data_IF_444679439369
#
_entry.id   IF_444679439369
#
_cell.length_a   1.000
_cell.length_b   1.000
_cell.length_c   1.000
_cell.angle_alpha   90.00
_cell.angle_beta   90.00
_cell.angle_gamma   90.00
#
_symmetry.space_group_name_H-M   'P 1'
#
loop_
_entity.id
_entity.type
_entity.pdbx_description
1 polymer ?
#
# COMPACT_ATOMS: atom_id res chain seq x y z
N UNK A 1 -5.55 -11.51 -17.48
CA UNK A 1 -3.99 -11.11 -17.62
C UNK A 1 -2.87 -11.70 -17.45
N UNK A 2 -2.99 -13.37 -17.60
CA UNK A 2 -2.30 -14.39 -17.59
C UNK A 2 -0.92 -14.54 -17.15
N UNK A 3 -0.83 -13.19 -15.99
CA UNK A 3 0.67 -13.35 -16.08
C UNK A 3 1.39 -14.37 -15.02
N UNK A 4 1.97 -15.15 -15.33
CA UNK A 4 2.77 -16.06 -14.60
C UNK A 4 3.99 -15.80 -14.02
N UNK A 5 3.91 -15.92 -12.11
CA UNK A 5 4.81 -15.74 -11.10
C UNK A 5 4.53 -13.84 -11.20
N UNK A 6 3.55 -13.25 -10.60
CA UNK A 6 3.56 -11.60 -10.66
C UNK A 6 4.46 -11.13 -9.74
N UNK A 7 5.15 -10.34 -9.85
CA UNK A 7 5.58 -9.19 -9.14
C UNK A 7 4.65 -8.68 -8.24
N UNK A 8 4.55 -8.35 -6.71
CA UNK A 8 3.34 -7.62 -6.42
C UNK A 8 4.05 -7.25 -5.30
N UNK A 9 3.69 -5.52 -5.30
CA UNK A 9 3.47 -4.52 -3.94
C UNK A 9 2.34 -4.55 -3.14
N UNK A 10 2.46 -4.61 -1.68
CA UNK A 10 1.58 -4.30 -1.20
C UNK A 10 1.85 -3.20 -0.30
N UNK A 11 1.16 -2.05 -0.11
CA UNK A 11 1.83 -0.85 0.60
C UNK A 11 0.78 -0.99 1.36
N UNK A 12 1.05 -0.42 3.26
CA UNK A 12 0.17 -0.37 4.01
C UNK A 12 -0.12 -2.15 4.73
N UNK A 13 0.30 -3.25 4.47
CA UNK A 13 -0.22 -4.24 4.71
C UNK A 13 -0.37 -4.46 5.82
N UNK A 14 -0.86 -3.59 7.24
CA UNK A 14 -1.75 -3.96 8.39
C UNK A 14 -1.08 -5.30 8.54
N UNK A 15 -2.56 -6.11 8.44
CA UNK A 15 -2.01 -7.55 9.41
C UNK A 15 -2.08 -8.42 7.66
N UNK A 16 -0.99 -9.32 7.65
CA UNK A 16 -0.34 -10.20 7.29
C UNK A 16 -1.14 -11.04 6.14
N UNK A 17 -2.61 -11.56 6.63
CA UNK A 17 -3.53 -12.29 6.05
C UNK A 17 -4.95 -12.04 6.29
N UNK A 18 -5.39 -10.89 7.33
CA UNK A 18 -7.04 -10.85 7.93
C UNK A 18 -6.70 -9.12 7.01
N UNK A 19 -8.25 -9.35 6.41
CA UNK A 19 -8.54 -7.83 5.52
C UNK A 19 -7.47 -7.52 4.66
N UNK A 20 -6.53 -8.15 3.94
CA UNK A 20 -5.21 -8.25 3.17
C UNK A 20 -5.78 -8.38 1.76
N UNK A 21 -5.21 -7.10 1.06
CA UNK A 21 -6.36 -7.46 -0.46
C UNK A 21 -4.72 -8.43 -1.21
N UNK A 22 -3.54 -8.47 -0.77
CA UNK A 22 -2.59 -9.33 -1.46
C UNK A 22 -2.50 -10.59 -0.81
N UNK A 23 -3.01 -10.87 0.02
CA UNK A 23 -2.70 -12.25 0.29
C UNK A 23 -3.10 -13.71 -0.26
N UNK A 24 -4.58 -13.49 -0.69
CA UNK A 24 -4.80 -14.30 -1.68
C UNK A 24 -3.96 -14.60 -2.95
N UNK A 25 -3.07 -13.77 -3.29
CA UNK A 25 -1.86 -14.02 -4.37
C UNK A 25 -1.01 -14.97 -3.53
N UNK A 26 -0.26 -14.78 -2.30
CA UNK A 26 0.13 -15.37 -1.33
C UNK A 26 -0.15 -17.09 -1.35
N UNK A 27 -1.27 -17.34 -0.76
CA UNK A 27 -2.09 -18.60 -0.76
C UNK A 27 -1.84 -19.06 -2.24
N UNK A 28 -2.28 -18.75 -3.05
CA UNK A 28 -2.68 -19.42 -4.48
C UNK A 28 -1.12 -19.41 -5.34
N UNK A 29 -0.26 -19.18 -4.00
CA UNK A 29 1.27 -19.75 -4.49
C UNK A 29 2.20 -18.75 -5.44
N UNK A 30 1.81 -17.53 -5.78
CA UNK A 30 2.33 -16.53 -6.12
C UNK A 30 3.04 -15.73 -4.47
N UNK A 31 4.54 -15.74 -4.85
CA UNK A 31 5.06 -15.70 -3.51
C UNK A 31 6.69 -14.32 -3.72
N UNK A 32 5.89 -14.06 -4.87
CA UNK A 32 7.37 -12.80 -5.36
C UNK A 32 6.54 -11.29 -4.88
N UNK A 33 6.55 -11.11 -4.14
CA UNK A 33 5.73 -10.19 -3.15
C UNK A 33 6.63 -9.25 -2.07
N UNK A 34 6.49 -8.02 -2.24
CA UNK A 34 6.91 -7.15 -1.32
C UNK A 34 5.82 -6.27 -0.60
N UNK A 35 6.41 -6.83 0.77
CA UNK A 35 5.34 -5.55 1.57
C UNK A 35 5.96 -4.98 2.22
N UNK A 36 5.24 -3.41 2.36
CA UNK A 36 5.88 -2.21 3.09
C UNK A 36 4.73 -2.02 4.17
N UNK A 37 5.43 -1.61 5.08
CA UNK A 37 4.37 -1.83 6.49
C UNK A 37 5.23 -1.07 7.43
N UNK A 38 4.99 -0.09 8.14
CA UNK A 38 5.67 0.46 8.96
C UNK A 38 5.60 0.16 10.38
N UNK A 39 4.77 -0.55 11.11
CA UNK A 39 4.58 -1.36 12.13
C UNK A 39 5.48 -2.67 12.31
N UNK A 40 6.19 -2.70 13.33
CA UNK A 40 7.06 -3.81 13.29
C UNK A 40 6.31 -4.82 14.02
N UNK A 41 5.31 -5.01 14.75
CA UNK A 41 4.44 -5.91 15.02
C UNK A 41 4.13 -6.57 13.99
N UNK A 42 3.41 -5.88 12.82
CA UNK A 42 2.55 -6.46 11.75
C UNK A 42 3.74 -6.94 10.90
N UNK A 43 5.07 -6.06 10.77
CA UNK A 43 6.10 -6.79 9.94
C UNK A 43 6.78 -7.96 10.81
N UNK A 44 6.57 -8.59 11.64
CA UNK A 44 7.01 -9.89 12.65
C UNK A 44 5.75 -10.80 12.13
N UNK A 45 5.13 -10.16 12.04
CA UNK A 45 3.71 -11.22 11.38
C UNK A 45 3.44 -11.70 10.10
N UNK A 46 4.15 -10.54 9.59
CA UNK A 46 4.40 -10.87 8.02
C UNK A 46 5.85 -11.94 7.96
N UNK A 47 6.83 -11.91 8.68
CA UNK A 47 7.43 -12.95 8.47
C UNK A 47 7.23 -14.48 9.01
N UNK A 48 6.25 -14.34 9.69
CA UNK A 48 5.46 -15.69 10.21
C UNK A 48 4.54 -16.44 9.13
N UNK A 49 3.58 -15.22 8.59
CA UNK A 49 2.83 -15.52 7.56
C UNK A 49 2.80 -15.83 6.53
N UNK A 50 3.63 -14.60 6.04
CA UNK A 50 4.55 -14.52 4.70
C UNK A 50 6.04 -15.11 4.41
N UNK A 51 6.39 -15.89 4.70
CA UNK A 51 7.94 -15.89 4.96
C UNK A 51 8.44 -15.63 3.81
N UNK A 52 7.85 -16.18 2.54
CA UNK A 52 8.97 -15.99 1.01
C UNK A 52 8.64 -14.50 0.47
N UNK A 53 7.73 -13.59 1.54
CA UNK A 53 8.34 -12.34 0.50
C UNK A 53 9.19 -11.34 1.19
N UNK A 54 9.22 -10.11 0.52
CA UNK A 54 10.18 -9.40 0.90
C UNK A 54 9.75 -8.24 2.29
N UNK A 55 9.92 -7.38 2.79
CA UNK A 55 9.40 -7.24 4.07
C UNK A 55 9.89 -5.89 4.41
N UNK A 56 9.56 -4.57 3.96
CA UNK A 56 10.33 -3.49 4.23
C UNK A 56 9.68 -2.67 5.29
N UNK A 57 9.89 -2.68 6.82
CA UNK A 57 9.92 -1.90 7.80
C UNK A 57 10.15 -0.01 7.84
N UNK A 58 8.98 -0.20 6.86
CA UNK A 58 8.71 1.67 6.27
C UNK A 58 7.12 2.26 5.86
N UNK A 59 7.34 3.28 6.18
CA UNK A 59 5.96 3.93 5.66
C UNK A 59 6.42 4.59 4.45
N UNK A 60 5.52 4.42 3.16
CA UNK A 60 5.37 4.74 1.75
C UNK A 60 4.77 6.99 1.83
N UNK A 61 5.33 6.95 0.51
CA UNK A 61 4.83 8.80 0.42
C UNK A 61 5.02 9.02 -0.91
N UNK A 62 4.81 10.13 -1.10
CA UNK A 62 4.42 10.53 -2.53
C UNK A 62 5.72 11.96 -2.51
N UNK A 63 6.46 12.47 -1.04
CA UNK A 63 7.79 13.14 -1.17
C UNK A 63 8.68 12.80 -1.16
N UNK A 64 9.72 13.39 -0.45
CA UNK A 64 11.14 12.49 -0.03
C UNK A 64 10.99 11.83 0.79
N UNK A 65 10.12 11.70 2.19
CA UNK A 65 9.69 11.04 3.41
C UNK A 65 10.85 11.46 4.01
N UNK A 66 11.21 10.80 5.18
CA UNK A 66 11.65 10.90 6.43
C UNK A 66 11.16 10.62 7.50
N UNK A 67 11.32 11.02 8.44
CA UNK A 67 11.10 10.23 9.99
C UNK A 67 9.16 10.68 10.25
N UNK A 68 8.40 10.44 10.33
CA UNK A 68 7.34 10.59 10.48
C UNK A 68 6.72 9.70 11.77
N UNK A 69 5.91 10.75 12.40
CA UNK A 69 4.72 10.07 13.37
C UNK A 69 3.54 9.40 12.86
N UNK A 70 3.62 8.07 13.39
CA UNK A 70 2.82 6.98 13.15
C UNK A 70 2.12 6.77 14.36
N UNK A 71 0.87 6.84 14.04
CA UNK A 71 -0.54 7.17 15.15
C UNK A 71 -0.88 5.80 14.95
N UNK A 72 -0.79 4.73 16.48
CA UNK A 72 -1.06 3.05 15.97
C UNK A 72 -2.82 3.33 17.47
N UNK A 73 -3.42 2.38 16.84
CA UNK A 73 -4.66 2.64 17.22
C UNK A 73 -5.15 1.32 18.31
N UNK A 74 -4.58 1.43 19.68
CA UNK A 74 -4.81 0.33 20.21
C UNK A 74 -6.18 -0.95 20.54
N UNK A 75 -7.15 -0.31 20.33
CA UNK A 75 -8.32 -0.43 20.52
C UNK A 75 -9.09 -1.77 19.22
N UNK A 76 -8.17 -2.22 18.76
CA UNK A 76 -8.56 -3.39 17.48
C UNK A 76 -7.19 -3.42 16.53
N UNK A 77 -6.64 -4.18 17.06
CA UNK A 77 -5.32 -5.25 15.68
C UNK A 77 -6.29 -5.54 14.73
N UNK A 78 -6.99 -5.39 14.59
CA UNK A 78 -8.23 -5.86 13.57
C UNK A 78 -8.88 -4.80 12.48
N UNK A 79 -8.66 -3.66 12.90
CA UNK A 79 -9.66 -2.57 11.96
C UNK A 79 -8.96 -1.50 11.53
N UNK A 80 -7.58 -1.81 11.22
CA UNK A 80 -6.41 -1.23 10.60
C UNK A 80 -6.50 -0.34 10.78
N UNK A 81 -7.39 1.17 11.48
CA UNK A 81 -6.93 2.13 11.64
C UNK A 81 -5.48 2.97 12.05
N UNK A 82 -4.63 2.38 12.03
CA UNK A 82 -3.02 3.40 12.04
C UNK A 82 -3.28 4.48 11.35
N UNK A 83 -2.26 5.43 11.06
CA UNK A 83 -1.98 6.60 10.29
C UNK A 83 -0.99 7.89 10.56
N UNK A 84 -0.75 8.16 9.33
CA UNK A 84 0.15 9.33 9.67
C UNK A 84 -0.93 10.53 10.38
N UNK A 85 -2.06 10.40 9.97
CA UNK A 85 -2.62 11.74 10.04
C UNK A 85 -2.73 11.92 11.53
N UNK A 86 -2.28 13.00 12.33
CA UNK A 86 -2.57 13.59 13.09
C UNK A 86 -4.46 13.83 13.54
N UNK A 87 -4.90 14.62 12.85
CA UNK A 87 -6.48 14.42 12.84
C UNK A 87 -7.24 13.72 13.09
N UNK A 88 -7.18 12.63 12.14
CA UNK A 88 -7.43 11.52 12.11
C UNK A 88 -7.07 10.30 13.61
N UNK A 89 -6.08 10.70 13.64
CA UNK A 89 -5.64 10.26 15.43
C UNK A 89 -6.85 10.53 16.66
N UNK A 90 -6.38 12.05 16.59
CA UNK A 90 -7.23 13.10 17.44
C UNK A 90 -8.84 12.61 17.61
N UNK A 91 -9.05 12.49 16.53
CA UNK A 91 -10.84 12.21 15.94
C UNK A 91 -11.33 11.08 16.63
N UNK A 92 -10.47 9.94 16.79
CA UNK A 92 -10.77 8.78 16.79
C UNK A 92 -10.08 8.17 18.40
N UNK A 93 -9.29 9.14 18.72
CA UNK A 93 -8.72 9.03 20.21
C UNK A 93 -7.75 8.23 20.49
N UNK A 94 -6.40 7.95 19.96
CA UNK A 94 -5.75 7.49 19.78
C UNK A 94 -4.34 8.21 19.29
N UNK A 95 -4.06 9.20 19.48
CA UNK A 95 -3.14 10.40 18.88
C UNK A 95 -1.64 10.30 20.24
N UNK A 96 -2.23 10.09 21.28
CA UNK A 96 -1.26 9.81 22.28
C UNK A 96 -0.23 8.43 22.00
N UNK A 97 -0.68 7.84 21.28
CA UNK A 97 -0.03 6.29 20.59
C UNK A 97 0.45 5.89 19.52
N UNK A 98 1.90 7.02 19.50
CA UNK A 98 2.54 7.10 18.50
C UNK A 98 3.85 6.35 18.63
N UNK A 99 4.26 5.91 17.40
CA UNK A 99 5.85 5.89 16.46
C UNK A 99 6.39 6.50 15.83
N UNK A 100 7.66 7.10 16.13
CA UNK A 100 8.31 7.91 15.11
C UNK A 100 9.03 6.50 14.29
N UNK A 101 9.04 6.84 12.80
CA UNK A 101 8.80 5.48 11.78
C UNK A 101 9.34 6.20 10.26
N UNK A 102 10.27 5.26 9.72
CA UNK A 102 11.18 6.20 8.46
C UNK A 102 9.74 5.80 7.17
N UNK A 103 10.10 6.90 6.06
CA UNK A 103 8.53 6.92 5.56
C UNK A 103 9.80 7.40 4.46
N UNK A 104 9.39 6.79 3.27
CA UNK A 104 10.51 6.74 1.76
C UNK A 104 9.54 6.89 0.20
N UNK A 105 10.00 8.06 -0.41
CA UNK A 105 9.32 8.21 -1.44
C UNK A 105 8.96 6.88 -2.19
N UNK A 106 7.61 6.44 -2.45
CA UNK A 106 7.31 5.25 -3.08
C UNK A 106 8.08 4.82 -4.33
N UNK A 107 8.83 5.82 -4.99
CA UNK A 107 9.68 5.56 -6.54
C UNK A 107 10.71 5.04 -6.09
N UNK A 108 11.62 5.65 -5.02
CA UNK A 108 12.58 4.99 -4.09
C UNK A 108 12.40 3.33 -3.79
N UNK A 109 11.40 3.28 -3.43
CA UNK A 109 11.23 2.09 -2.42
C UNK A 109 10.89 1.38 -3.81
N UNK A 110 10.44 1.00 -4.74
CA UNK A 110 10.22 0.55 -5.99
C UNK A 110 11.68 0.37 -6.48
N UNK A 111 12.74 0.82 -6.87
CA UNK A 111 13.96 1.23 -7.20
C UNK A 111 14.86 0.20 -6.29
N UNK A 112 14.59 0.47 -5.13
CA UNK A 112 15.90 -0.41 -3.77
C UNK A 112 15.16 -1.64 -3.38
N UNK A 113 14.27 -2.33 -3.98
CA UNK A 113 13.63 -3.11 -3.59
C UNK A 113 12.74 -4.39 -4.52
N UNK A 114 12.73 -3.75 -5.80
CA UNK A 114 12.20 -4.54 -6.51
C UNK A 114 13.27 -4.99 -8.05
N UNK A 115 13.04 -6.20 -8.12
CA UNK A 115 14.27 -6.77 -9.28
C UNK A 115 13.66 -6.25 -10.93
N UNK A 116 12.53 -5.84 -11.03
CA UNK A 116 11.86 -5.60 -12.37
C UNK A 116 10.76 -4.52 -12.19
N UNK A 117 10.46 -3.71 -12.66
CA UNK A 117 8.66 -3.11 -12.85
C UNK A 117 7.60 -3.99 -11.97
N UNK A 118 6.98 -3.57 -10.94
CA UNK A 118 5.93 -4.34 -10.36
C UNK A 118 4.53 -4.82 -11.44
N UNK A 119 4.29 -5.61 -11.15
CA UNK A 119 3.28 -6.33 -12.39
C UNK A 119 1.73 -5.63 -11.41
N UNK A 120 2.17 -5.45 -9.74
CA UNK A 120 0.75 -5.08 -9.29
C UNK A 120 1.18 -4.22 -8.38
N UNK A 121 0.28 -3.51 -8.10
CA UNK A 121 0.47 -2.51 -7.03
C UNK A 121 -0.84 -2.83 -5.78
N UNK A 122 -0.59 -2.45 -5.09
CA UNK A 122 -2.02 -2.44 -3.73
C UNK A 122 -1.57 -1.16 -2.92
N UNK A 123 -2.43 -0.42 -2.44
CA UNK A 123 -2.03 0.92 -1.66
C UNK A 123 -3.81 0.96 -0.92
N UNK A 124 -3.09 0.79 0.84
CA UNK A 124 -4.12 0.98 1.40
C UNK A 124 -3.37 1.45 2.62
N UNK A 125 -3.38 2.80 2.84
CA UNK A 125 -2.36 3.35 4.13
C UNK A 125 -3.52 4.24 4.83
N UNK A 126 -4.68 4.50 4.95
CA UNK A 126 -5.57 4.87 5.61
C UNK A 126 -5.25 6.50 5.76
N UNK A 127 -4.56 7.00 4.82
CA UNK A 127 -4.30 8.73 4.50
C UNK A 127 -3.43 9.09 3.41
N UNK A 128 -2.46 8.21 3.45
CA UNK A 128 -1.62 9.30 1.98
C UNK A 128 -1.52 8.18 0.70
N UNK A 129 -3.01 7.16 0.34
CA UNK A 129 -2.86 6.97 -1.11
C UNK A 129 -2.79 7.73 -1.98
N UNK A 130 -3.54 8.60 -1.97
CA UNK A 130 -3.52 9.37 -3.12
C UNK A 130 -2.46 10.16 -3.61
N UNK A 131 -1.50 10.76 -2.81
CA UNK A 131 -0.71 11.30 -2.45
C UNK A 131 0.71 10.60 -3.08
N UNK A 132 0.73 9.48 -2.68
CA UNK A 132 1.60 8.08 -2.96
C UNK A 132 1.23 7.62 -4.46
N UNK A 133 0.08 7.36 -4.70
CA UNK A 133 -0.28 7.14 -5.96
C UNK A 133 -0.01 7.85 -7.06
N UNK A 134 -0.16 9.39 -6.69
CA UNK A 134 0.31 10.74 -7.64
C UNK A 134 1.86 11.04 -7.86
N UNK A 135 2.64 10.54 -6.90
CA UNK A 135 3.95 10.50 -6.68
C UNK A 135 4.40 9.57 -7.96
N UNK A 136 3.63 8.26 -7.68
CA UNK A 136 4.29 7.11 -8.40
C UNK A 136 4.29 7.52 -10.09
N UNK A 137 5.80 6.95 -10.40
CA UNK A 137 5.94 7.34 -11.84
C UNK A 137 5.50 5.90 -12.61
N UNK A 138 4.46 6.34 -13.33
CA UNK A 138 3.89 4.76 -14.10
C UNK A 138 4.33 4.70 -15.68
N UNK A 139 5.14 5.78 -16.25
CA UNK A 139 5.74 5.83 -16.83
C UNK A 139 7.24 4.97 -16.87
N UNK A 140 7.88 4.88 -15.79
CA UNK A 140 8.84 4.25 -15.44
C UNK A 140 8.74 2.55 -15.33
N UNK A 141 7.78 2.45 -13.72
CA UNK A 141 7.39 1.00 -13.52
C UNK A 141 6.58 0.73 -14.44
N UNK A 142 5.10 1.26 -15.30
CA UNK A 142 4.37 0.50 -16.01
C UNK A 142 3.61 -0.63 -15.91
N UNK A 143 3.28 -0.48 -14.37
CA UNK A 143 2.55 -1.26 -13.61
C UNK A 143 0.86 -1.88 -14.25
N UNK A 144 1.10 -3.15 -14.60
CA UNK A 144 0.02 -3.37 -15.00
C UNK A 144 -1.24 -3.31 -14.33
N UNK A 145 -1.91 -3.33 -12.90
CA UNK A 145 -2.60 -3.51 -11.93
C UNK A 145 -2.29 -2.71 -11.11
N UNK A 146 -3.08 -1.50 -10.22
CA UNK A 146 -3.21 -0.88 -9.65
C UNK A 146 -4.67 -1.12 -8.57
N UNK A 147 -4.53 -1.48 -7.48
CA UNK A 147 -5.72 -1.50 -6.42
C UNK A 147 -5.06 -0.45 -5.27
N UNK A 148 -6.43 0.69 -4.95
CA UNK A 148 -6.32 1.43 -4.19
C UNK A 148 -7.26 1.67 -3.42
N UNK A 149 -7.15 2.25 -1.82
CA UNK A 149 -8.29 2.84 -1.57
C UNK A 149 -8.43 3.99 -1.92
N UNK A 150 -10.03 4.33 -1.95
CA UNK A 150 -10.65 5.30 -2.42
C UNK A 150 -11.47 5.82 -1.83
N UNK A 151 -12.17 5.81 -1.18
CA UNK A 151 -13.22 6.53 0.61
C UNK A 151 -13.63 7.77 0.01
N UNK A 152 -14.36 8.28 -1.01
CA UNK A 152 -15.40 9.17 -1.01
C UNK A 152 -14.50 10.03 -1.89
N UNK A 153 -13.56 9.66 -2.89
CA UNK A 153 -12.83 10.38 -3.66
C UNK A 153 -12.47 9.71 -4.89
N UNK A 154 -13.41 9.05 -5.27
CA UNK A 154 -13.58 7.62 -6.32
C UNK A 154 -13.31 8.87 -7.73
N UNK A 155 -13.70 10.16 -7.75
CA UNK A 155 -13.70 11.26 -8.97
C UNK A 155 -12.43 11.74 -9.26
N UNK A 156 -11.78 11.99 -8.04
CA UNK A 156 -10.23 12.14 -8.03
C UNK A 156 -9.65 11.61 -8.80
N UNK A 157 -9.23 10.60 -7.83
CA UNK A 157 -8.79 9.23 -8.40
C UNK A 157 -9.03 8.81 -9.76
N UNK A 158 -9.83 8.55 -9.97
CA UNK A 158 -10.12 8.10 -11.84
C UNK A 158 -9.82 9.32 -12.29
N UNK A 159 -9.68 10.46 -11.99
CA UNK A 159 -9.22 11.48 -13.11
C UNK A 159 -7.60 11.80 -13.16
N UNK A 160 -6.94 11.32 -11.87
CA UNK A 160 -5.48 10.96 -11.78
C UNK A 160 -5.00 10.17 -12.86
N UNK A 161 -5.98 8.81 -12.37
CA UNK A 161 -5.45 7.49 -13.14
C UNK A 161 -6.12 7.72 -14.69
N UNK A 162 -7.03 8.15 -15.19
CA UNK A 162 -6.96 8.20 -16.34
C UNK A 162 -5.94 9.56 -17.39
N UNK A 163 -5.58 10.19 -16.53
CA UNK A 163 -4.07 11.29 -17.16
C UNK A 163 -3.01 10.45 -17.01
N UNK A 164 -2.49 9.24 -16.22
CA UNK A 164 -1.59 8.50 -15.83
C UNK A 164 -1.54 7.29 -16.80
N UNK A 165 -2.70 7.12 -17.96
CA UNK A 165 -2.35 5.85 -18.76
C UNK A 165 -3.61 5.16 -18.29
N UNK A 166 -4.46 4.69 -17.31
CA UNK A 166 -5.12 3.96 -16.51
C UNK A 166 -6.54 3.87 -16.95
N UNK A 167 -7.15 2.98 -16.76
CA UNK A 167 -8.83 3.15 -16.97
C UNK A 167 -9.13 2.10 -15.56
N UNK A 168 -10.60 2.55 -14.72
CA UNK A 168 -10.98 1.96 -13.86
C UNK A 168 -11.48 0.11 -14.65
N UNK A 169 -11.30 -0.61 -13.45
CA UNK A 169 -11.60 -2.40 -14.14
C UNK A 169 -12.69 -2.34 -13.12
N UNK A 170 -12.99 -2.42 -11.82
CA UNK A 170 -13.73 -2.86 -10.85
C UNK A 170 -13.69 -2.11 -9.68
N UNK A 171 -15.07 -1.84 -9.03
CA UNK A 171 -14.37 -1.21 -7.58
C UNK A 171 -15.33 -2.42 -6.82
N UNK A 172 -14.80 -2.27 -5.33
CA UNK A 172 -15.20 -3.19 -3.89
C UNK A 172 -16.04 -1.73 -3.58
N UNK A 173 -16.18 -1.77 -2.30
CA UNK A 173 -17.19 -1.26 -1.18
C UNK A 173 -15.65 -0.02 -0.63
N UNK A 174 -14.20 -0.54 -0.63
CA UNK A 174 -13.67 0.48 -0.24
C UNK A 174 -12.54 0.60 -1.14
N UNK A 175 -12.25 -0.37 -2.14
CA UNK A 175 -11.11 -0.30 -3.21
C UNK A 175 -11.64 -0.20 -4.59
N UNK A 176 -10.73 0.46 -5.24
CA UNK A 176 -10.83 0.77 -7.06
C UNK A 176 -9.64 -0.06 -7.41
N UNK A 177 -9.75 -0.71 -8.37
CA UNK A 177 -8.97 -1.76 -9.08
C UNK A 177 -8.96 -0.59 -10.49
N UNK A 178 -7.67 -0.67 -10.85
CA UNK A 178 -7.27 0.45 -12.38
C UNK A 178 -5.91 -0.50 -13.35
N UNK A 179 -6.24 -0.90 -14.23
CA UNK A 179 -5.74 -1.69 -15.69
C UNK A 179 -4.66 -0.75 -16.48
N UNK A 180 -3.58 -0.87 -16.82
CA UNK A 180 -2.65 0.18 -17.95
C UNK A 180 -3.34 -0.23 -19.38
N UNK A 181 -3.97 0.88 -19.74
CA UNK A 181 -4.21 1.01 -21.40
C UNK A 181 -2.84 0.05 -21.77
N UNK A 182 -3.45 -0.24 -23.58
CA UNK A 182 -2.80 -1.33 -23.82
C UNK A 182 -1.72 -0.08 -24.90
#
# INVERSE_FOLDING_TARGET
MGIKNPLYVDIGVCHPVVRNNTYLLYEKGYTNGILIEPNGNMCELAQIYRPKNKIVEAGASGDEGGILRYYMNHQSSLKGYNTFNQEVAEREGFADNYKDVPVMNINRILEENCTKAPDIIDIDTESMDFEILEALDTDRFRVKLICVEVWGREAEFSQMMEKKGYVHYMSTIENTLYIAKE
#
